data_IF_932524981192
#
_entry.id   IF_932524981192
#
_cell.length_a   1.000
_cell.length_b   1.000
_cell.length_c   1.000
_cell.angle_alpha   90.00
_cell.angle_beta   90.00
_cell.angle_gamma   90.00
#
_symmetry.space_group_name_H-M   'P 1'
#
loop_
_entity.id
_entity.type
_entity.pdbx_description
1 polymer ?
#
# COMPACT_ATOMS: atom_id res chain seq x y z
N UNK A 1 -6.06 -13.58 2.08
CA UNK A 1 -4.82 -13.64 1.86
C UNK A 1 -4.38 -11.73 1.76
N UNK A 2 -3.11 -11.32 2.77
CA UNK A 2 -3.44 -9.87 2.81
C UNK A 2 -2.27 -9.08 1.49
N UNK A 3 -2.54 -8.11 0.99
CA UNK A 3 -1.93 -7.28 -0.16
C UNK A 3 -1.07 -6.02 0.62
N UNK A 4 -0.09 -6.07 1.13
CA UNK A 4 1.09 -5.15 1.45
C UNK A 4 0.43 -3.69 0.63
N UNK A 5 0.40 -2.71 1.28
CA UNK A 5 0.35 -1.54 0.61
C UNK A 5 1.36 -0.43 0.62
N UNK A 6 2.42 -0.75 1.79
CA UNK A 6 3.15 0.04 2.21
C UNK A 6 3.74 -0.17 4.09
N UNK A 7 4.54 0.99 4.70
CA UNK A 7 5.05 1.04 5.42
C UNK A 7 4.54 2.39 6.41
N UNK A 8 4.79 2.40 7.58
CA UNK A 8 4.80 3.75 8.71
C UNK A 8 6.01 3.81 8.89
N UNK A 9 6.98 4.88 8.53
CA UNK A 9 8.04 4.75 8.03
C UNK A 9 9.03 6.26 9.56
N UNK A 10 7.48 6.94 10.36
CA UNK A 10 7.76 8.08 11.16
C UNK A 10 6.63 8.56 11.69
N UNK A 11 6.93 9.43 12.09
CA UNK A 11 5.81 10.27 12.90
C UNK A 11 5.94 11.95 12.12
N UNK A 12 4.69 12.65 11.89
CA UNK A 12 4.82 14.03 11.19
C UNK A 12 4.15 15.29 12.42
N UNK A 13 4.77 15.89 12.64
CA UNK A 13 3.85 17.18 13.63
C UNK A 13 3.42 16.30 15.34
N UNK A 14 2.83 17.21 15.94
CA UNK A 14 2.68 16.72 17.36
C UNK A 14 0.98 15.75 17.04
N UNK A 15 0.17 16.00 16.14
CA UNK A 15 -1.13 15.46 16.11
C UNK A 15 -1.46 14.79 15.65
N UNK A 16 -0.23 13.69 15.87
CA UNK A 16 -0.46 11.81 15.62
C UNK A 16 -0.59 11.57 14.31
N UNK A 17 0.18 12.65 13.13
CA UNK A 17 0.16 12.25 12.00
C UNK A 17 1.14 11.28 11.79
N UNK A 18 1.04 10.53 10.83
CA UNK A 18 2.11 9.43 10.40
C UNK A 18 3.00 9.84 9.45
N UNK A 19 4.47 9.33 9.11
CA UNK A 19 4.53 9.44 7.65
C UNK A 19 4.53 7.87 7.28
N UNK A 20 3.94 7.71 5.94
CA UNK A 20 3.94 6.08 5.28
C UNK A 20 4.76 6.05 4.02
N UNK A 21 5.53 5.47 3.85
CA UNK A 21 5.84 5.04 2.27
C UNK A 21 4.84 3.80 1.46
N UNK A 22 4.63 4.17 0.49
CA UNK A 22 3.38 3.77 -0.47
C UNK A 22 4.48 3.11 -1.14
N UNK A 23 4.07 1.00 -1.55
CA UNK A 23 4.34 0.84 -2.78
C UNK A 23 3.47 0.68 -4.08
N UNK A 24 2.60 1.26 -3.41
CA UNK A 24 1.68 1.99 -4.62
C UNK A 24 2.08 2.64 -5.56
N UNK A 25 1.49 2.83 -6.98
CA UNK A 25 1.65 3.43 -8.34
C UNK A 25 -0.09 4.39 -8.62
N UNK A 26 -0.14 5.56 -8.49
CA UNK A 26 0.70 6.50 -7.85
C UNK A 26 0.97 6.65 -6.50
N UNK A 27 2.05 6.72 -5.61
CA UNK A 27 1.94 6.82 -3.93
C UNK A 27 0.74 7.38 -3.19
N UNK A 28 0.01 8.10 -4.06
CA UNK A 28 -1.16 8.66 -3.01
C UNK A 28 -2.27 7.86 -2.98
N UNK A 29 -2.30 6.66 -3.98
CA UNK A 29 -3.18 5.69 -4.16
C UNK A 29 -3.80 4.96 -3.09
N UNK A 30 -2.30 4.82 -2.02
CA UNK A 30 -2.69 4.34 -0.56
C UNK A 30 -4.06 4.84 0.26
N UNK A 31 -4.37 6.09 0.01
CA UNK A 31 -5.05 6.62 0.85
C UNK A 31 -6.39 6.06 0.34
N UNK A 32 -6.54 5.32 -0.67
CA UNK A 32 -8.35 5.05 -1.73
C UNK A 32 -8.15 3.94 -0.47
N UNK A 33 -7.56 3.31 0.12
CA UNK A 33 -7.90 2.12 0.86
C UNK A 33 -8.35 2.69 1.90
N UNK A 34 -9.62 1.84 2.89
CA UNK A 34 -9.79 1.86 4.08
C UNK A 34 -10.49 1.11 4.75
N UNK A 35 -10.73 0.57 5.40
CA UNK A 35 -9.38 0.31 6.96
C UNK A 35 -8.11 -0.15 6.09
N UNK A 36 -7.07 0.29 6.99
CA UNK A 36 -5.99 -0.30 6.74
C UNK A 36 -5.47 -1.77 7.83
N UNK A 37 -4.75 -2.57 7.40
CA UNK A 37 -4.50 -3.59 8.32
C UNK A 37 -2.62 -3.45 8.55
N UNK A 38 -2.54 -2.52 10.02
CA UNK A 38 -1.89 -2.51 10.46
C UNK A 38 -0.96 -3.96 11.54
N UNK A 39 0.26 -3.99 10.87
CA UNK A 39 1.24 -5.40 11.21
C UNK A 39 2.12 -4.65 12.27
N UNK A 40 2.39 -4.51 13.12
CA UNK A 40 3.73 -4.61 14.22
C UNK A 40 4.01 -5.74 15.42
N UNK A 41 5.50 -6.13 15.58
CA UNK A 41 5.89 -6.88 15.99
C UNK A 41 4.82 -8.14 16.38
N UNK A 42 4.35 -8.75 15.56
CA UNK A 42 3.17 -9.39 15.38
C UNK A 42 1.83 -9.58 15.91
N UNK A 43 1.59 -8.38 16.08
CA UNK A 43 0.42 -7.88 16.69
C UNK A 43 -0.17 -6.63 15.24
N UNK A 44 -1.37 -7.55 14.76
CA UNK A 44 -2.24 -6.79 14.21
C UNK A 44 -3.68 -6.37 14.53
N UNK A 45 -3.69 -5.32 13.72
CA UNK A 45 -4.58 -3.91 14.12
C UNK A 45 -5.61 -3.61 12.90
N UNK A 46 -6.44 -2.90 13.03
CA UNK A 46 -7.43 -2.46 11.69
C UNK A 46 -7.61 -0.93 12.32
N UNK A 47 -7.44 -0.12 11.34
CA UNK A 47 -7.41 1.15 11.57
C UNK A 47 -8.08 2.08 10.53
N UNK A 48 -9.16 2.85 10.63
CA UNK A 48 -9.55 3.70 9.73
C UNK A 48 -8.44 4.67 9.50
N UNK A 49 -8.46 5.14 7.95
CA UNK A 49 -7.74 6.47 7.40
C UNK A 49 -8.77 7.65 7.76
N UNK A 50 -8.47 8.17 8.28
CA UNK A 50 -9.36 10.02 8.38
C UNK A 50 -9.03 11.08 7.87
N UNK A 51 -7.42 11.20 7.13
CA UNK A 51 -7.21 11.82 6.20
C UNK A 51 -5.76 11.57 5.61
N UNK A 52 -5.38 12.18 4.82
CA UNK A 52 -3.96 11.46 3.80
C UNK A 52 -3.64 12.44 3.01
N UNK A 53 -2.55 12.71 2.77
CA UNK A 53 -1.99 13.91 1.59
C UNK A 53 -0.34 13.97 1.52
N UNK A 54 -0.01 13.96 0.16
CA UNK A 54 1.37 14.34 0.02
C UNK A 54 1.84 14.93 0.72
N UNK A 55 2.85 15.23 1.34
CA UNK A 55 3.78 16.42 1.51
C UNK A 55 5.50 15.90 1.96
N UNK A 56 5.60 17.30 1.01
CA UNK A 56 7.24 17.24 -0.20
C UNK A 56 7.34 16.17 -0.66
N UNK A 57 8.39 15.02 -0.59
CA UNK A 57 8.50 14.04 -1.59
C UNK A 57 8.14 12.28 -0.61
N UNK A 58 7.42 12.49 0.15
CA UNK A 58 6.44 11.41 1.02
C UNK A 58 5.12 11.96 1.12
N UNK A 59 4.37 10.88 1.90
CA UNK A 59 2.97 10.67 2.66
C UNK A 59 2.96 10.56 3.59
N UNK A 60 1.74 11.70 4.39
CA UNK A 60 1.45 11.51 5.48
C UNK A 60 0.20 11.08 5.48
N UNK A 61 -0.78 10.57 7.11
CA UNK A 61 -1.66 10.15 7.15
C UNK A 61 -2.30 10.59 8.39
N UNK A 62 -3.51 10.86 8.87
CA UNK A 62 -4.05 10.89 10.17
C UNK A 62 -5.09 9.58 10.28
N UNK A 63 -4.50 8.71 11.37
CA UNK A 63 -5.52 7.73 11.26
C UNK A 63 -6.56 7.60 12.26
N UNK A 64 -7.81 6.49 12.80
CA UNK A 64 -8.80 6.70 14.03
C UNK A 64 -7.71 6.08 15.11
N UNK A 65 -8.44 7.24 16.05
CA UNK A 65 -7.57 6.50 17.61
C UNK A 65 -5.73 7.31 17.79
N UNK A 66 -5.34 7.55 16.79
CA UNK A 66 -4.01 8.22 17.16
C UNK A 66 -3.95 9.71 16.88
N UNK A 67 -3.96 10.10 17.97
CA UNK A 67 -4.65 11.80 18.32
C UNK A 67 -3.09 12.69 18.71
N UNK A 68 -1.49 11.79 19.24
CA UNK A 68 -0.34 12.32 19.83
C UNK A 68 0.83 11.56 19.09
N UNK A 69 2.19 12.26 19.41
CA UNK A 69 3.02 11.90 18.70
C UNK A 69 3.84 10.74 19.15
N UNK A 70 2.92 9.94 20.58
CA UNK A 70 3.62 8.92 21.40
C UNK A 70 3.26 7.96 20.87
N UNK A 71 1.91 8.04 21.04
CA UNK A 71 0.93 6.96 20.04
C UNK A 71 1.52 6.54 18.96
N UNK A 72 1.55 7.61 18.19
CA UNK A 72 1.93 7.38 16.23
C UNK A 72 3.54 7.10 16.51
N UNK A 73 4.01 7.43 17.53
CA UNK A 73 5.85 6.47 17.28
C UNK A 73 5.60 4.72 17.61
N UNK A 74 4.80 4.41 18.54
CA UNK A 74 4.20 3.26 18.20
C UNK A 74 3.91 2.19 17.17
N UNK A 75 3.88 3.29 16.53
CA UNK A 75 3.47 2.72 15.08
C UNK A 75 4.39 2.40 13.84
N UNK A 76 5.48 2.93 14.02
CA UNK A 76 6.52 3.24 13.28
C UNK A 76 6.99 1.40 12.72
N UNK A 77 7.61 1.56 11.59
CA UNK A 77 8.21 0.26 11.28
C UNK A 77 6.59 -0.87 11.07
N UNK A 78 5.19 -0.10 11.01
CA UNK A 78 4.36 -1.17 10.98
C UNK A 78 3.66 -1.62 9.53
N UNK A 79 3.92 -2.71 9.14
CA UNK A 79 3.16 -2.66 7.86
C UNK A 79 1.80 -2.52 7.65
N UNK A 80 1.57 -2.44 6.61
CA UNK A 80 0.26 -1.66 6.04
C UNK A 80 -0.12 -2.53 4.83
N UNK A 81 -1.37 -3.48 5.13
CA UNK A 81 -2.40 -3.99 4.51
C UNK A 81 -3.50 -4.09 4.21
N UNK A 82 -3.75 -5.10 3.21
CA UNK A 82 -5.02 -4.84 2.99
C UNK A 82 -5.86 -6.09 3.29
N UNK A 83 -6.92 -6.75 3.06
CA UNK A 83 -7.31 -7.97 2.56
C UNK A 83 -7.40 -7.53 0.81
N UNK A 84 -7.74 -8.74 0.32
CA UNK A 84 -7.43 -9.05 -0.89
C UNK A 84 -8.51 -8.25 -1.72
N UNK A 85 -9.56 -9.09 -1.36
CA UNK A 85 -11.11 -8.48 -1.51
C UNK A 85 -11.69 -6.86 -1.44
N UNK A 86 -10.80 -6.25 -1.02
CA UNK A 86 -11.11 -4.88 -0.46
C UNK A 86 -10.36 -4.17 -1.46
N UNK A 87 -9.46 -4.68 -2.80
CA UNK A 87 -9.07 -4.10 -3.34
C UNK A 87 -10.14 -3.38 -4.53
N UNK A 88 -10.42 -2.06 -4.67
CA UNK A 88 -10.75 -1.84 -5.68
C UNK A 88 -11.18 -2.83 -7.38
N UNK A 89 -12.18 -2.93 -7.37
CA UNK A 89 -12.46 -4.54 -8.97
C UNK A 89 -11.34 -3.59 -9.94
N UNK A 90 -9.98 -3.36 -10.50
CA UNK A 90 -9.33 -3.06 -11.43
C UNK A 90 -11.00 -2.85 -12.50
N UNK A 91 -10.12 -1.57 -13.18
CA UNK A 91 -11.15 -1.33 -13.80
C UNK A 91 -10.80 -2.32 -15.65
N UNK A 92 -12.34 -3.01 -16.15
CA UNK A 92 -11.78 -3.17 -17.37
C UNK A 92 -10.05 -2.41 -17.90
N UNK A 93 -9.13 -3.90 -18.29
CA UNK A 93 -7.94 -3.33 -19.24
C UNK A 93 -7.19 -2.59 -17.99
N UNK A 94 -7.04 -2.81 -16.43
CA UNK A 94 -6.50 -2.70 -15.22
C UNK A 94 -5.82 -4.00 -14.59
N UNK A 95 -4.26 -3.84 -14.46
CA UNK A 95 -4.06 -5.16 -13.84
C UNK A 95 -2.52 -4.44 -12.69
N UNK A 96 -2.84 -4.98 -11.50
CA UNK A 96 -1.85 -4.79 -10.71
C UNK A 96 -0.37 -5.89 -11.06
N UNK A 97 0.92 -5.19 -10.80
CA UNK A 97 2.37 -6.14 -11.19
C UNK A 97 2.16 -6.96 -10.34
N UNK A 98 1.72 -7.10 -9.50
CA UNK A 98 1.51 -8.19 -8.48
C UNK A 98 0.74 -9.39 -8.93
N UNK A 99 -0.24 -9.18 -9.83
CA UNK A 99 -1.25 -10.41 -10.26
C UNK A 99 -0.34 -10.64 -11.42
N UNK A 100 -0.03 -9.72 -12.28
CA UNK A 100 1.06 -10.73 -13.88
C UNK A 100 2.29 -11.08 -13.52
N UNK A 101 2.79 -10.90 -12.02
CA UNK A 101 4.52 -11.38 -12.38
C UNK A 101 3.70 -12.93 -11.33
N UNK A 102 5.14 -13.94 -12.90
CA UNK A 102 4.64 -15.08 -12.83
C UNK A 102 3.80 -15.88 -13.63
N UNK A 103 2.85 -14.84 -14.64
CA UNK A 103 1.83 -15.58 -15.42
C UNK A 103 2.86 -15.97 -16.75
N UNK A 104 2.04 -17.08 -17.28
CA UNK A 104 3.02 -17.25 -18.31
C UNK A 104 2.46 -16.07 -19.88
N UNK A 105 3.38 -15.97 -20.96
CA UNK A 105 3.48 -15.31 -21.47
C UNK A 105 3.43 -15.96 -23.13
N UNK A 106 2.51 -15.84 -23.80
CA UNK A 106 1.60 -16.54 -24.83
C UNK A 106 1.72 -16.15 -26.30
N UNK A 107 2.35 -15.95 -27.73
CA UNK A 107 1.69 -14.92 -28.63
C UNK A 107 0.85 -15.50 -28.97
N UNK A 108 0.39 -14.69 -30.51
CA UNK A 108 -0.83 -14.95 -30.63
C UNK A 108 -1.12 -17.00 -31.73
N UNK A 109 0.25 -17.47 -31.95
CA UNK A 109 0.46 -18.36 -32.44
C UNK A 109 0.63 -19.24 -31.53
N UNK A 110 0.62 -19.34 -30.56
CA UNK A 110 0.68 -20.19 -29.54
C UNK A 110 1.75 -20.72 -29.02
N UNK A 111 3.15 -19.66 -28.89
CA UNK A 111 4.48 -19.78 -28.80
C UNK A 111 4.94 -19.18 -27.48
N UNK A 112 5.18 -20.11 -26.52
CA UNK A 112 5.42 -19.98 -25.17
C UNK A 112 6.48 -18.68 -25.12
N UNK A 113 6.57 -18.00 -24.81
CA UNK A 113 7.33 -16.74 -24.92
C UNK A 113 7.78 -16.85 -23.39
N UNK A 114 7.90 -17.42 -22.28
CA UNK A 114 8.40 -17.68 -20.80
C UNK A 114 7.73 -16.88 -19.62
N UNK A 115 7.63 -16.65 -18.53
CA UNK A 115 7.41 -16.24 -17.36
C UNK A 115 7.35 -14.36 -17.41
N UNK A 116 6.36 -13.81 -16.63
CA UNK A 116 6.75 -12.58 -16.19
C UNK A 116 7.42 -12.54 -15.24
N UNK A 117 8.75 -11.70 -15.21
CA UNK A 117 9.76 -11.86 -14.19
C UNK A 117 9.89 -10.44 -13.42
N UNK A 118 9.06 -9.56 -14.07
CA UNK A 118 9.09 -8.08 -13.69
C UNK A 118 8.35 -7.25 -14.41
N UNK A 119 8.41 -6.38 -14.44
CA UNK A 119 8.27 -4.51 -14.97
C UNK A 119 8.96 -3.40 -14.97
N UNK A 120 9.20 -2.75 -16.00
CA UNK A 120 9.95 -1.63 -16.08
C UNK A 120 9.35 -0.57 -16.63
N UNK A 121 9.65 0.34 -16.53
CA UNK A 121 8.67 1.60 -16.83
C UNK A 121 9.94 2.68 -17.58
N UNK A 122 8.66 2.94 -19.32
CA UNK A 122 10.39 3.57 -20.15
C UNK A 122 9.68 4.93 -20.25
N UNK A 123 8.46 5.50 -19.22
CA UNK A 123 8.57 7.45 -19.33
C UNK A 123 7.18 7.10 -19.93
#
# INVERSE_FOLDING_TARGET
MNITLGKIVGVFGVRGWVKVFSETRPMEQIFKYSPWTLEHNGSVVEINVLDGRVQGKGLVASLDGVTDCDVARGLIDAEISIPQQDMPAAGIDEYYWSQLTGLRVENIQGLDLGLVTGFFETG
#
